data_IF_834673269515
#
_entry.id   IF_834673269515
#
_cell.length_a   1.000
_cell.length_b   1.000
_cell.length_c   1.000
_cell.angle_alpha   90.00
_cell.angle_beta   90.00
_cell.angle_gamma   90.00
#
_symmetry.space_group_name_H-M   'P 1'
#
loop_
_entity.id
_entity.type
_entity.pdbx_description
1 polymer ?
#
# COMPACT_ATOMS: atom_id res chain seq x y z
N UNK A 1 5.70 37.85 4.46
CA UNK A 1 5.70 36.75 3.47
C UNK A 1 6.10 35.30 3.65
N UNK A 2 5.58 34.67 2.59
CA UNK A 2 5.68 32.88 2.97
C UNK A 2 7.22 32.29 2.90
N UNK A 3 7.47 31.73 4.53
CA UNK A 3 8.53 31.32 4.36
C UNK A 3 8.58 29.57 3.76
N UNK A 4 9.62 28.97 3.29
CA UNK A 4 9.55 28.01 2.47
C UNK A 4 10.85 27.32 3.18
N UNK A 5 11.13 26.40 4.04
CA UNK A 5 12.38 25.80 4.61
C UNK A 5 13.23 25.18 3.24
N UNK A 6 12.69 24.54 2.67
CA UNK A 6 13.51 23.38 1.48
C UNK A 6 13.96 24.82 0.28
N UNK A 7 13.57 25.96 0.24
CA UNK A 7 13.69 26.59 -0.59
C UNK A 7 15.32 26.83 -0.45
N UNK A 8 15.91 27.39 0.90
CA UNK A 8 17.24 27.61 1.43
C UNK A 8 18.16 26.82 1.14
N UNK A 9 18.18 25.57 0.48
CA UNK A 9 18.62 24.34 0.13
C UNK A 9 19.95 24.74 -0.61
N UNK A 10 20.90 24.66 -1.05
CA UNK A 10 21.95 25.45 -2.31
C UNK A 10 21.78 24.36 -3.48
N UNK A 11 20.53 23.09 -3.44
CA UNK A 11 20.47 22.45 -4.45
C UNK A 11 19.22 22.17 -4.91
N UNK A 12 18.93 21.89 -5.96
CA UNK A 12 17.33 22.12 -6.65
C UNK A 12 16.54 22.86 -6.56
N UNK A 13 15.62 23.07 -7.02
CA UNK A 13 13.96 23.90 -6.81
C UNK A 13 13.36 22.87 -5.94
N UNK A 14 12.44 23.86 -4.91
CA UNK A 14 11.45 23.11 -4.75
C UNK A 14 10.44 24.02 -4.78
N UNK A 15 8.85 23.70 -5.14
CA UNK A 15 7.57 24.31 -5.17
C UNK A 15 6.84 23.81 -4.60
N UNK A 16 5.79 24.49 -3.75
CA UNK A 16 4.71 24.01 -3.27
C UNK A 16 3.66 24.61 -3.60
N UNK A 17 2.37 24.17 -4.18
CA UNK A 17 1.50 25.35 -4.59
C UNK A 17 0.36 24.83 -3.72
N UNK A 18 -0.90 25.68 -3.18
CA UNK A 18 -1.87 25.39 -2.70
C UNK A 18 -2.97 25.38 -3.56
N UNK A 19 -3.38 24.16 -4.24
CA UNK A 19 -4.11 24.12 -5.37
C UNK A 19 -5.55 25.13 -5.29
N UNK A 20 -5.99 25.31 -6.44
CA UNK A 20 -7.27 25.21 -6.62
C UNK A 20 -8.15 24.20 -6.56
N UNK A 21 -9.59 24.40 -5.66
CA UNK A 21 -9.94 23.09 -5.63
C UNK A 21 -10.86 22.39 -6.99
N UNK A 22 -9.60 21.81 -7.88
CA UNK A 22 -10.03 21.26 -8.83
C UNK A 22 -9.16 19.71 -9.18
N UNK A 23 -9.76 19.01 -8.76
CA UNK A 23 -8.74 17.71 -9.15
C UNK A 23 -8.61 17.07 -10.33
N UNK A 24 -9.23 17.53 -11.68
CA UNK A 24 -9.34 17.17 -12.64
C UNK A 24 -8.34 17.77 -13.37
N UNK A 25 -8.73 19.48 -13.30
CA UNK A 25 -7.66 20.15 -14.11
C UNK A 25 -6.45 20.23 -13.46
N UNK A 26 -6.01 20.34 -12.26
CA UNK A 26 -4.82 20.34 -11.72
C UNK A 26 -4.31 19.11 -11.82
N UNK A 27 -4.71 17.66 -11.94
CA UNK A 27 -3.87 16.54 -12.39
C UNK A 27 -3.72 16.27 -13.68
N UNK A 28 -4.17 16.93 -14.95
CA UNK A 28 -4.42 17.21 -15.86
C UNK A 28 -2.94 18.44 -16.22
N UNK A 29 -2.90 19.37 -15.24
CA UNK A 29 -1.85 20.03 -15.28
C UNK A 29 -0.58 19.49 -14.73
N UNK A 30 -0.32 18.78 -13.40
CA UNK A 30 0.72 17.89 -13.47
C UNK A 30 0.98 16.69 -13.98
N UNK A 31 0.24 16.46 -14.40
CA UNK A 31 0.58 15.02 -15.83
C UNK A 31 1.73 15.68 -16.87
N UNK A 32 0.59 16.69 -17.43
CA UNK A 32 1.59 17.60 -18.66
C UNK A 32 3.06 17.95 -17.71
N UNK A 33 3.07 18.37 -16.53
CA UNK A 33 4.33 19.14 -16.21
C UNK A 33 5.61 17.93 -16.24
N UNK A 34 4.66 17.10 -15.68
CA UNK A 34 5.76 15.94 -15.35
C UNK A 34 6.32 15.02 -16.38
N UNK A 35 5.55 15.16 -17.69
CA UNK A 35 5.81 14.58 -19.02
C UNK A 35 6.86 15.64 -19.51
N UNK A 36 7.06 17.03 -19.86
CA UNK A 36 7.59 17.97 -19.73
C UNK A 36 9.07 17.98 -19.26
N UNK A 37 9.17 17.44 -17.79
CA UNK A 37 10.71 17.67 -17.05
C UNK A 37 10.86 16.72 -16.32
N UNK A 38 11.23 15.39 -16.90
CA UNK A 38 11.42 14.13 -16.19
C UNK A 38 12.29 14.46 -14.88
N UNK A 39 12.53 15.51 -14.95
CA UNK A 39 14.19 15.88 -13.60
C UNK A 39 13.34 16.14 -12.66
N UNK A 40 12.13 16.66 -12.89
CA UNK A 40 11.50 17.35 -11.77
C UNK A 40 10.51 16.16 -11.02
N UNK A 41 10.38 15.94 -9.70
CA UNK A 41 9.64 14.78 -8.92
C UNK A 41 8.61 15.81 -8.97
N UNK A 42 7.56 15.02 -9.46
CA UNK A 42 6.28 15.75 -9.64
C UNK A 42 5.10 14.97 -9.30
N UNK A 43 4.85 15.79 -8.04
CA UNK A 43 4.04 14.93 -6.84
C UNK A 43 2.32 15.22 -6.69
N UNK A 44 1.30 15.19 -7.05
CA UNK A 44 -0.05 15.74 -6.70
C UNK A 44 -0.55 14.78 -5.79
N UNK A 45 -1.33 15.92 -4.59
CA UNK A 45 -1.70 14.79 -3.60
C UNK A 45 -2.99 15.33 -3.09
N UNK A 46 -4.50 14.02 -3.37
CA UNK A 46 -5.46 14.73 -2.69
C UNK A 46 -5.91 15.06 -1.64
N UNK A 47 -6.58 15.51 -1.04
CA UNK A 47 -7.33 16.21 0.34
C UNK A 47 -7.31 14.83 0.57
N UNK A 48 -8.35 14.07 0.25
CA UNK A 48 -8.46 12.48 0.17
C UNK A 48 -8.53 11.73 -0.21
N UNK A 49 -8.00 10.48 -0.68
CA UNK A 49 -7.85 9.60 -1.90
C UNK A 49 -9.13 9.44 -2.43
N UNK A 50 -10.29 9.62 -1.55
CA UNK A 50 -11.94 9.09 -2.34
C UNK A 50 -11.16 10.39 -3.48
N UNK A 51 -11.62 11.42 -3.44
CA UNK A 51 -11.97 12.70 -4.48
C UNK A 51 -10.86 12.30 -5.31
N UNK A 52 -9.99 11.69 -5.45
CA UNK A 52 -9.08 11.63 -7.74
C UNK A 52 -10.06 10.75 -8.32
N UNK A 53 -11.43 10.67 -7.90
CA UNK A 53 -12.59 9.58 -8.50
C UNK A 53 -13.05 11.38 -9.81
N UNK A 54 -13.13 11.96 -9.14
CA UNK A 54 -13.10 13.35 -10.12
C UNK A 54 -11.98 13.86 -11.38
N UNK A 55 -10.66 13.12 -11.49
CA UNK A 55 -9.97 13.32 -12.15
C UNK A 55 -9.84 11.89 -12.92
N UNK A 56 -11.14 10.87 -12.91
CA UNK A 56 -10.60 9.39 -13.47
C UNK A 56 -10.66 9.39 -15.26
N UNK A 57 -11.03 10.17 -15.49
CA UNK A 57 -10.16 10.74 -17.02
C UNK A 57 -8.58 10.72 -17.31
N UNK A 58 -8.75 11.33 -16.14
CA UNK A 58 -7.06 11.62 -16.68
C UNK A 58 -6.09 10.45 -16.15
N UNK A 59 -6.83 9.79 -15.09
CA UNK A 59 -5.91 8.12 -14.65
C UNK A 59 -6.33 7.56 -15.75
N UNK A 60 -7.50 7.01 -16.44
CA UNK A 60 -7.75 6.20 -16.93
C UNK A 60 -6.84 6.64 -18.93
N UNK A 61 -7.06 7.33 -19.09
CA UNK A 61 -7.05 7.56 -20.52
C UNK A 61 -5.07 8.32 -20.51
N UNK A 62 -4.62 8.73 -19.67
CA UNK A 62 -3.00 9.34 -19.46
C UNK A 62 -2.13 8.60 -18.53
N UNK A 63 -2.81 8.75 -17.47
CA UNK A 63 -1.86 8.20 -16.49
C UNK A 63 -1.40 6.79 -16.57
N UNK A 64 -2.71 5.71 -16.43
CA UNK A 64 -2.50 4.04 -16.66
C UNK A 64 -2.25 3.67 -18.36
N UNK A 65 -2.87 4.67 -19.28
CA UNK A 65 -2.53 4.30 -20.25
C UNK A 65 -1.46 4.82 -21.54
N UNK A 66 -1.14 6.13 -20.99
CA UNK A 66 -0.18 6.86 -22.10
C UNK A 66 1.34 6.40 -23.04
N UNK A 67 1.93 5.82 -21.66
CA UNK A 67 3.07 4.94 -22.65
C UNK A 67 2.98 4.12 -23.86
N UNK A 68 1.83 3.52 -23.25
CA UNK A 68 1.21 2.36 -24.12
C UNK A 68 1.03 2.96 -25.77
N UNK A 69 -0.14 3.89 -25.36
CA UNK A 69 -0.56 4.51 -26.53
C UNK A 69 -0.05 5.30 -27.24
N UNK A 70 1.15 6.37 -26.65
CA UNK A 70 2.25 7.36 -27.09
C UNK A 70 3.54 7.09 -27.34
N UNK A 71 4.07 6.14 -26.34
CA UNK A 71 5.54 6.19 -26.06
C UNK A 71 5.80 7.06 -24.73
N UNK A 72 5.05 7.53 -24.27
CA UNK A 72 5.17 8.99 -23.55
C UNK A 72 5.15 8.19 -21.93
N UNK A 73 6.80 8.50 -21.74
CA UNK A 73 7.10 8.20 -20.05
C UNK A 73 6.07 9.71 -19.02
N UNK A 74 6.33 8.85 -18.16
CA UNK A 74 5.80 9.99 -17.21
C UNK A 74 5.95 9.48 -15.66
N UNK A 75 6.35 10.82 -14.82
CA UNK A 75 7.57 10.36 -13.34
C UNK A 75 5.73 10.55 -12.13
N UNK A 76 5.24 11.21 -12.72
CA UNK A 76 4.37 12.06 -11.70
C UNK A 76 3.69 10.81 -10.66
N UNK A 77 3.99 11.45 -9.56
CA UNK A 77 3.23 10.58 -8.14
C UNK A 77 2.21 11.30 -7.62
N UNK A 78 1.27 10.17 -7.45
CA UNK A 78 -0.14 10.51 -7.07
C UNK A 78 -0.72 10.07 -5.20
N UNK A 79 0.16 10.93 -4.08
CA UNK A 79 -0.25 11.11 -2.70
C UNK A 79 -1.78 10.97 -2.79
N UNK A 80 -2.75 10.00 -2.31
CA UNK A 80 -3.41 9.70 -2.23
C UNK A 80 -4.42 8.95 -0.26
N UNK A 81 -4.55 9.91 0.60
CA UNK A 81 -5.06 9.39 1.53
C UNK A 81 -5.48 8.21 1.54
N UNK A 82 -5.41 7.22 2.83
CA UNK A 82 -5.86 6.05 3.06
C UNK A 82 -6.29 5.73 4.38
N UNK A 83 -7.24 4.91 4.47
CA UNK A 83 -7.56 4.03 5.77
C UNK A 83 -8.91 4.31 6.16
N UNK A 84 -8.97 3.21 7.03
CA UNK A 84 -10.17 2.54 7.81
C UNK A 84 -10.11 3.32 8.69
N UNK A 85 -10.61 4.63 9.38
CA UNK A 85 -10.40 5.17 10.33
C UNK A 85 -12.13 5.64 11.30
N UNK A 86 -13.06 4.98 10.84
CA UNK A 86 -14.15 5.15 11.00
C UNK A 86 -14.98 6.71 10.79
N UNK A 87 -14.28 7.90 9.73
CA UNK A 87 -14.59 8.78 9.49
C UNK A 87 -15.37 8.78 8.20
N UNK A 88 -16.65 7.56 7.75
CA UNK A 88 -17.09 7.57 7.32
C UNK A 88 -16.57 7.03 5.89
N UNK A 89 -17.70 7.16 4.75
CA UNK A 89 -17.55 6.49 3.38
C UNK A 89 -16.30 7.54 2.35
N UNK A 90 -17.04 8.76 2.41
CA UNK A 90 -16.17 9.52 1.47
C UNK A 90 -14.33 10.43 1.85
N UNK A 91 -14.08 9.61 2.99
CA UNK A 91 -12.31 9.43 3.68
C UNK A 91 -11.87 8.82 4.12
N UNK A 92 -12.26 7.41 3.83
CA UNK A 92 -11.62 5.90 4.04
C UNK A 92 -11.23 5.08 3.01
N UNK A 93 -11.49 5.93 1.77
CA UNK A 93 -10.89 4.67 -0.01
C UNK A 93 -10.69 5.18 -0.84
N UNK A 94 -9.31 5.41 -1.03
CA UNK A 94 -8.75 5.78 -2.67
C UNK A 94 -9.24 4.93 -3.86
N UNK A 95 -10.25 3.68 -3.55
CA UNK A 95 -10.43 3.07 -4.32
C UNK A 95 -9.32 2.05 -4.83
N UNK A 96 -8.33 1.45 -4.25
CA UNK A 96 -7.17 1.01 -4.27
C UNK A 96 -7.23 -0.11 -5.67
N UNK A 97 -8.29 -0.73 -5.17
CA UNK A 97 -8.87 -1.65 -6.34
C UNK A 97 -8.95 -1.37 -7.56
N UNK A 98 -9.26 -0.11 -8.08
CA UNK A 98 -9.11 0.54 -9.12
C UNK A 98 -8.12 0.91 -10.02
N UNK A 99 -7.32 1.03 -9.46
CA UNK A 99 -5.84 1.50 -9.57
C UNK A 99 -4.93 0.08 -10.27
N UNK A 100 -5.34 -1.30 -9.17
CA UNK A 100 -5.24 -2.67 -9.56
C UNK A 100 -5.78 -3.14 -10.68
N UNK A 101 -6.96 -2.68 -10.97
CA UNK A 101 -7.36 -3.14 -12.71
C UNK A 101 -6.75 -2.21 -13.12
N UNK A 102 -6.26 -1.18 -13.39
CA UNK A 102 -5.91 -0.88 -14.84
C UNK A 102 -3.68 -1.21 -14.84
N UNK A 103 -3.67 -2.00 -14.02
CA UNK A 103 -2.27 -2.21 -13.87
C UNK A 103 -2.20 -3.72 -14.94
N UNK A 104 -1.16 -3.20 -15.86
CA UNK A 104 -1.26 -3.98 -16.71
C UNK A 104 0.44 -4.06 -17.17
N UNK A 105 1.18 -4.68 -17.65
CA UNK A 105 2.73 -4.37 -18.40
C UNK A 105 3.57 -3.58 -17.82
N UNK A 106 3.33 -3.18 -16.27
CA UNK A 106 4.21 -2.28 -15.69
C UNK A 106 4.26 -1.18 -15.76
N UNK A 107 2.82 -0.58 -16.26
CA UNK A 107 2.04 0.71 -16.87
C UNK A 107 2.74 2.01 -15.51
N UNK A 108 1.90 1.40 -14.38
CA UNK A 108 2.09 2.08 -13.23
C UNK A 108 2.43 1.82 -12.02
N UNK A 109 3.13 2.38 -11.23
CA UNK A 109 3.34 1.71 -9.74
C UNK A 109 2.00 1.93 -8.62
N UNK A 110 2.40 0.72 -7.70
CA UNK A 110 0.69 0.76 -6.62
C UNK A 110 1.89 0.74 -5.30
N UNK A 111 1.55 1.23 -4.60
CA UNK A 111 2.65 1.08 -3.18
C UNK A 111 1.30 1.31 -1.93
N UNK A 112 1.35 1.07 -1.14
CA UNK A 112 0.84 0.81 0.73
C UNK A 112 1.61 0.92 1.46
N UNK A 113 2.57 2.38 2.04
CA UNK A 113 3.49 2.46 2.35
C UNK A 113 3.63 2.37 3.82
N UNK A 114 3.98 1.73 4.62
CA UNK A 114 3.73 1.70 6.53
C UNK A 114 5.24 2.07 7.23
N UNK A 115 5.72 2.75 6.60
CA UNK A 115 7.23 3.16 7.15
C UNK A 115 7.85 4.63 6.28
N UNK A 116 8.30 5.70 7.21
CA UNK A 116 8.66 6.78 6.94
C UNK A 116 10.02 6.59 6.34
N UNK A 117 10.85 5.63 6.39
CA UNK A 117 12.58 5.42 5.53
C UNK A 117 11.71 4.39 4.26
N UNK A 118 10.79 3.56 4.27
CA UNK A 118 10.34 3.09 3.10
C UNK A 118 9.88 4.29 2.10
N UNK A 119 9.60 5.25 2.60
CA UNK A 119 8.59 6.52 2.05
C UNK A 119 9.81 7.00 1.22
N UNK A 120 10.78 7.56 1.93
CA UNK A 120 11.99 8.33 1.31
C UNK A 120 11.96 7.45 0.75
N UNK A 121 12.85 6.28 0.61
CA UNK A 121 13.21 5.14 -0.40
C UNK A 121 12.26 5.42 -1.69
N UNK A 122 11.09 5.14 -1.56
CA UNK A 122 10.38 4.89 -2.73
C UNK A 122 10.03 6.70 -3.90
N UNK A 123 10.09 7.30 -3.12
CA UNK A 123 10.20 8.79 -3.30
C UNK A 123 11.80 8.77 -4.61
N UNK A 124 12.86 8.41 -3.84
CA UNK A 124 13.72 8.76 -4.02
C UNK A 124 14.02 7.67 -5.17
N UNK A 125 13.64 6.24 -4.93
CA UNK A 125 13.88 5.66 -6.48
C UNK A 125 12.79 6.30 -7.68
N UNK A 126 11.74 6.52 -7.39
CA UNK A 126 10.74 7.29 -8.59
C UNK A 126 12.24 8.45 -9.34
N UNK A 127 13.26 9.12 -8.75
CA UNK A 127 13.98 10.22 -9.63
C UNK A 127 15.21 9.13 -10.43
N UNK A 128 16.00 8.42 -9.06
CA UNK A 128 17.34 7.76 -9.51
C UNK A 128 17.04 6.38 -10.57
N UNK A 129 15.94 5.76 -10.71
CA UNK A 129 15.75 4.89 -11.93
C UNK A 129 15.77 5.27 -13.18
N UNK A 130 16.60 5.02 -14.12
CA UNK A 130 16.93 5.36 -15.50
C UNK A 130 15.33 5.63 -16.61
N UNK A 131 14.12 5.17 -15.87
CA UNK A 131 12.96 5.26 -16.82
C UNK A 131 11.89 6.02 -15.99
N UNK A 132 10.58 6.44 -16.61
CA UNK A 132 9.38 7.20 -15.63
C UNK A 132 8.48 6.73 -15.58
N UNK A 133 7.67 5.93 -14.57
CA UNK A 133 6.45 5.66 -14.58
C UNK A 133 5.61 5.80 -14.00
N UNK A 134 4.34 6.46 -13.66
CA UNK A 134 3.46 6.92 -12.61
C UNK A 134 3.41 6.18 -11.33
N UNK A 135 3.52 6.44 -10.22
CA UNK A 135 3.69 5.95 -8.86
C UNK A 135 2.43 6.45 -8.31
N UNK A 136 1.21 5.20 -7.92
CA UNK A 136 0.23 5.47 -6.78
C UNK A 136 0.84 5.11 -5.52
N UNK A 137 0.47 6.03 -4.51
CA UNK A 137 0.75 6.13 -3.30
C UNK A 137 -0.57 5.93 -2.06
N UNK A 138 -0.72 4.84 -1.66
CA UNK A 138 -2.11 5.01 -0.52
C UNK A 138 -1.40 5.28 0.54
N UNK A 139 -1.37 6.98 0.74
CA UNK A 139 -0.55 8.28 1.75
C UNK A 139 -1.32 7.82 3.06
N UNK A 140 -0.64 7.34 4.57
CA UNK A 140 -1.64 6.64 5.22
C UNK A 140 -1.91 8.61 6.33
N UNK A 141 -3.06 8.12 6.91
CA UNK A 141 -3.91 9.05 7.94
C UNK A 141 -3.39 8.95 8.98
N UNK A 142 -4.24 7.87 9.84
CA UNK A 142 -3.22 7.69 11.34
C UNK A 142 -1.76 7.26 11.51
N UNK A 143 -1.13 6.66 10.37
CA UNK A 143 0.49 6.52 10.23
C UNK A 143 1.74 7.55 10.85
N UNK A 144 0.73 8.90 10.04
CA UNK A 144 1.30 9.83 10.09
C UNK A 144 1.98 10.70 11.70
N UNK A 145 0.97 9.62 12.75
CA UNK A 145 1.32 10.51 14.26
C UNK A 145 1.45 8.82 14.94
N UNK A 146 1.14 7.91 14.29
CA UNK A 146 1.48 6.73 15.12
C UNK A 146 2.74 5.68 16.00
N UNK A 147 2.78 5.70 17.06
CA UNK A 147 3.86 5.50 17.73
C UNK A 147 4.91 4.77 17.02
N UNK A 148 4.73 3.34 16.69
CA UNK A 148 5.54 2.66 16.28
C UNK A 148 5.26 2.52 14.43
N UNK A 149 4.90 3.85 13.84
CA UNK A 149 5.32 4.35 12.55
C UNK A 149 6.58 5.05 12.47
N UNK A 150 7.76 4.84 12.88
CA UNK A 150 9.13 5.81 13.26
C UNK A 150 10.02 4.93 12.04
N UNK A 151 11.22 5.55 11.83
CA UNK A 151 12.16 4.86 11.43
C UNK A 151 13.29 5.46 12.32
N UNK A 152 14.70 4.83 12.19
CA UNK A 152 15.90 5.15 12.80
C UNK A 152 16.26 5.92 11.92
N UNK A 153 17.63 7.00 11.88
CA UNK A 153 18.24 7.59 11.04
C UNK A 153 19.03 7.09 9.75
N UNK A 154 19.43 5.71 9.98
CA UNK A 154 20.69 4.53 9.78
C UNK A 154 19.53 4.03 8.77
N UNK A 155 18.72 3.86 8.97
CA UNK A 155 17.00 3.46 8.05
C UNK A 155 17.03 4.56 6.39
N UNK A 156 17.71 5.62 6.46
CA UNK A 156 17.82 6.54 5.19
C UNK A 156 19.08 6.18 5.14
N UNK A 157 19.91 5.63 5.06
CA UNK A 157 21.77 5.61 4.63
C UNK A 157 21.83 4.78 4.29
N UNK A 158 23.49 4.52 4.15
CA UNK A 158 24.19 3.31 3.39
C UNK A 158 23.79 2.42 1.82
N UNK A 159 23.59 1.33 2.60
CA UNK A 159 22.75 0.05 1.84
C UNK A 159 21.07 0.22 1.35
N UNK A 160 20.92 0.91 2.76
CA UNK A 160 19.21 1.10 2.45
C UNK A 160 18.47 1.34 1.43
N UNK A 161 17.40 0.48 1.44
CA UNK A 161 16.89 0.82 -0.43
C UNK A 161 15.02 0.16 -0.01
N UNK A 162 13.97 0.58 -1.05
CA UNK A 162 12.68 0.48 -0.96
C UNK A 162 12.68 -1.16 -0.72
N UNK A 163 11.99 -1.44 -0.31
CA UNK A 163 11.59 -2.66 0.49
C UNK A 163 10.07 -2.62 0.13
N UNK A 164 10.02 -3.56 -1.34
CA UNK A 164 8.90 -4.02 -1.77
C UNK A 164 7.77 -5.03 -0.93
N UNK A 165 8.83 -5.70 -0.19
CA UNK A 165 7.76 -6.14 0.93
C UNK A 165 8.93 -6.11 2.63
N UNK A 166 8.03 -6.13 3.65
CA UNK A 166 8.30 -5.77 4.67
C UNK A 166 8.16 -6.66 5.97
N UNK A 167 8.77 -7.47 6.52
CA UNK A 167 8.62 -8.36 8.08
C UNK A 167 8.09 -7.66 9.08
N UNK A 168 7.12 -8.24 9.62
CA UNK A 168 7.41 -8.12 11.09
C UNK A 168 8.05 -7.75 12.14
N UNK A 169 7.78 -6.74 12.83
CA UNK A 169 9.18 -5.89 13.76
C UNK A 169 9.18 -7.17 14.62
N UNK A 170 8.61 -7.86 15.15
CA UNK A 170 9.08 -9.43 16.33
C UNK A 170 9.58 -10.76 15.12
N UNK A 171 10.92 -10.65 15.97
CA UNK A 171 11.71 -11.56 14.82
C UNK A 171 11.55 -13.17 15.46
N UNK A 172 10.29 -13.94 14.24
CA UNK A 172 10.12 -15.21 14.66
C UNK A 172 10.84 -16.24 13.70
N UNK A 173 11.49 -17.09 14.27
CA UNK A 173 12.20 -18.27 13.56
C UNK A 173 11.34 -18.94 12.52
N UNK A 174 11.38 -18.78 10.66
CA UNK A 174 10.66 -19.39 10.33
C UNK A 174 9.96 -20.52 10.06
N UNK A 175 10.85 -21.35 10.57
CA UNK A 175 10.39 -23.02 11.04
C UNK A 175 9.59 -22.74 12.00
N UNK A 176 8.76 -22.04 12.70
CA UNK A 176 8.12 -22.01 13.85
C UNK A 176 6.80 -21.81 13.44
N UNK A 177 6.84 -20.77 12.45
CA UNK A 177 5.90 -20.09 10.99
C UNK A 177 4.53 -21.16 10.75
N UNK A 178 3.48 -21.34 11.56
CA UNK A 178 2.06 -21.82 11.36
C UNK A 178 1.75 -21.19 10.33
N UNK A 179 0.95 -19.99 10.60
CA UNK A 179 0.42 -19.02 9.96
C UNK A 179 1.41 -17.72 9.15
N UNK A 180 0.72 -17.39 8.19
CA UNK A 180 1.37 -16.18 7.30
C UNK A 180 0.67 -15.40 7.38
N UNK A 181 0.29 -13.82 7.63
CA UNK A 181 -0.91 -13.31 7.02
C UNK A 181 -0.19 -12.43 6.49
N UNK A 182 -0.45 -12.07 5.28
CA UNK A 182 -0.13 -11.03 4.37
C UNK A 182 -0.88 -9.88 4.39
N UNK A 183 -0.39 -8.55 4.48
CA UNK A 183 -1.47 -7.67 4.52
C UNK A 183 -0.61 -6.56 3.60
N UNK A 184 -1.46 -5.01 3.59
CA UNK A 184 -0.71 -3.96 2.80
C UNK A 184 -1.13 -2.78 3.64
N UNK A 185 -0.66 -1.92 4.09
CA UNK A 185 -0.93 -0.58 4.79
C UNK A 185 -0.83 -0.56 6.62
N UNK A 186 -1.93 0.52 6.90
CA UNK A 186 -2.03 0.17 8.32
C UNK A 186 -2.51 -0.75 9.28
N UNK A 187 -3.01 -1.24 8.57
CA UNK A 187 -3.56 -3.02 9.50
C UNK A 187 -3.06 -3.49 10.12
N UNK A 188 -1.52 -3.65 9.53
CA UNK A 188 0.06 -4.49 9.80
C UNK A 188 0.04 -4.01 11.33
N UNK A 189 -0.42 -2.91 11.50
CA UNK A 189 0.03 -2.34 12.82
C UNK A 189 -0.83 -2.83 14.07
N UNK A 190 -2.54 -2.90 13.63
CA UNK A 190 -3.39 -3.39 14.72
C UNK A 190 -3.06 -5.20 14.63
N UNK A 191 -2.66 -5.86 13.84
CA UNK A 191 -2.60 -7.00 13.77
C UNK A 191 -1.36 -7.18 14.42
N UNK A 192 -0.18 -6.68 14.12
CA UNK A 192 1.35 -6.93 15.13
C UNK A 192 1.20 -6.59 16.42
N UNK A 193 0.23 -5.50 17.08
CA UNK A 193 -0.46 -5.66 18.25
C UNK A 193 -1.36 -6.01 18.77
N UNK A 194 -2.31 -6.67 18.50
CA UNK A 194 -2.67 -7.76 18.53
C UNK A 194 -2.71 -9.01 19.00
N UNK A 195 -1.47 -9.46 17.49
CA UNK A 195 -0.93 -10.52 17.70
C UNK A 195 0.15 -10.40 19.05
N UNK A 196 0.60 -9.74 19.36
CA UNK A 196 1.64 -9.52 20.54
C UNK A 196 0.99 -9.31 21.64
N UNK A 197 0.09 -8.63 21.54
CA UNK A 197 -1.62 -8.76 22.96
C UNK A 197 -1.70 -10.69 23.42
N UNK A 198 -1.74 -11.16 22.40
CA UNK A 198 -2.53 -13.03 22.52
C UNK A 198 -0.94 -13.55 22.71
N UNK A 199 0.26 -13.29 22.59
CA UNK A 199 1.43 -13.95 22.71
C UNK A 199 1.45 -15.05 21.71
N UNK A 200 1.09 -14.81 20.51
CA UNK A 200 1.56 -15.74 19.32
C UNK A 200 2.69 -15.57 18.71
N UNK A 201 3.12 -17.10 18.95
CA UNK A 201 4.68 -17.35 18.53
C UNK A 201 4.66 -17.86 17.56
N UNK A 202 3.81 -18.44 16.41
CA UNK A 202 3.64 -19.29 15.28
C UNK A 202 2.75 -18.15 14.27
N UNK A 203 2.60 -17.11 14.49
CA UNK A 203 1.88 -16.40 12.92
C UNK A 203 2.75 -14.75 12.67
N UNK A 204 3.15 -14.96 11.59
CA UNK A 204 4.06 -13.82 11.34
C UNK A 204 3.56 -13.00 10.41
N UNK A 205 3.72 -11.89 10.53
CA UNK A 205 3.07 -10.37 9.99
C UNK A 205 3.73 -10.22 8.82
N UNK A 206 3.66 -10.53 7.68
CA UNK A 206 4.46 -9.44 6.13
C UNK A 206 3.72 -8.41 5.24
N UNK A 207 4.18 -7.67 5.58
CA UNK A 207 3.60 -6.36 4.88
C UNK A 207 4.08 -6.31 3.23
N UNK A 208 3.13 -6.18 1.93
CA UNK A 208 3.10 -6.14 0.67
C UNK A 208 3.10 -4.07 0.44
N UNK A 209 4.31 -3.77 0.57
CA UNK A 209 4.54 -2.04 1.03
C UNK A 209 4.28 -1.87 -1.00
N UNK A 210 4.74 -2.87 -1.71
CA UNK A 210 4.52 -2.39 -3.44
C UNK A 210 3.45 -3.97 -3.82
N UNK A 211 2.27 -3.11 -4.31
CA UNK A 211 1.37 -4.01 -4.47
C UNK A 211 1.37 -4.51 -6.17
N UNK A 212 1.93 -3.18 -7.09
CA UNK A 212 2.13 -3.17 -8.29
C UNK A 212 3.33 -2.90 -8.77
N UNK A 213 3.95 -3.53 -9.50
CA UNK A 213 4.35 -4.97 -9.92
C UNK A 213 4.48 -5.64 -8.51
N UNK A 214 3.93 -7.15 -8.72
CA UNK A 214 3.62 -7.75 -7.59
C UNK A 214 4.69 -8.42 -7.16
N UNK A 215 5.55 -8.46 -5.64
CA UNK A 215 6.89 -9.12 -5.42
C UNK A 215 6.53 -10.40 -4.90
N UNK A 216 6.34 -11.10 -6.34
CA UNK A 216 6.01 -12.42 -5.74
C UNK A 216 6.99 -13.65 -6.18
N UNK A 217 8.54 -13.04 -6.40
CA UNK A 217 9.95 -13.67 -6.10
C UNK A 217 10.45 -13.42 -4.94
N UNK A 218 9.98 -12.22 -4.18
CA UNK A 218 10.67 -12.39 -2.65
C UNK A 218 9.73 -13.15 -2.04
N UNK A 219 8.49 -12.13 -2.12
CA UNK A 219 7.43 -13.48 -1.45
C UNK A 219 7.75 -15.42 -1.53
N UNK A 220 7.97 -15.68 -2.71
CA UNK A 220 8.59 -17.06 -2.81
C UNK A 220 9.43 -17.26 -1.76
N UNK A 221 10.87 -16.64 -1.89
CA UNK A 221 11.82 -16.63 -1.57
C UNK A 221 11.93 -16.73 0.02
N UNK A 222 10.62 -16.03 0.87
CA UNK A 222 10.68 -15.88 2.18
C UNK A 222 8.92 -17.47 2.73
N UNK A 223 8.76 -17.68 1.70
CA UNK A 223 7.91 -18.88 1.32
C UNK A 223 8.36 -20.65 1.62
N UNK A 224 9.23 -20.66 0.90
CA UNK A 224 10.49 -21.80 1.00
C UNK A 224 10.88 -21.71 2.41
N UNK A 225 11.31 -20.80 3.14
CA UNK A 225 11.68 -20.98 4.59
C UNK A 225 11.20 -21.48 5.56
N UNK A 226 10.04 -21.04 5.25
CA UNK A 226 8.45 -21.38 6.32
C UNK A 226 8.47 -22.84 6.32
N UNK A 227 9.27 -23.91 6.47
CA UNK A 227 8.71 -25.20 6.18
C UNK A 227 7.57 -25.92 6.79
N UNK A 228 7.06 -25.20 8.04
CA UNK A 228 6.28 -25.43 9.20
C UNK A 228 4.50 -24.86 8.85
N UNK A 229 4.97 -24.05 7.28
CA UNK A 229 3.22 -23.12 7.33
C UNK A 229 2.49 -24.26 6.93
N UNK A 230 1.09 -23.95 7.50
CA UNK A 230 0.12 -24.64 7.31
C UNK A 230 -0.91 -23.55 6.69
N UNK A 231 -0.83 -22.49 6.90
CA UNK A 231 -2.29 -21.47 6.35
C UNK A 231 -1.13 -20.14 6.01
N UNK A 232 -1.56 -19.27 4.45
CA UNK A 232 -1.62 -17.94 4.00
C UNK A 232 -2.67 -17.09 4.27
N UNK A 233 -2.99 -16.06 4.93
CA UNK A 233 -4.09 -15.38 4.97
C UNK A 233 -3.80 -13.69 4.56
N UNK A 234 -4.51 -13.59 3.32
CA UNK A 234 -4.10 -11.90 2.97
C UNK A 234 -5.58 -11.14 4.14
N UNK A 235 -5.20 -10.10 4.88
CA UNK A 235 -5.96 -9.26 5.67
C UNK A 235 -5.51 -8.43 4.75
N UNK A 236 -6.93 -7.46 5.20
CA UNK A 236 -7.15 -5.90 4.50
C UNK A 236 -8.30 -5.23 5.21
N UNK A 237 -8.50 -4.22 5.25
CA UNK A 237 -9.37 -3.38 5.69
C UNK A 237 -10.70 -3.34 5.06
N UNK A 238 -10.22 -2.99 3.66
CA UNK A 238 -11.30 -2.86 2.33
C UNK A 238 -12.41 -3.52 2.58
N UNK A 239 -13.24 -3.63 2.49
CA UNK A 239 -14.44 -4.32 1.94
C UNK A 239 -13.39 -5.69 0.86
N UNK A 240 -14.14 -6.92 1.03
CA UNK A 240 -13.84 -7.74 -0.15
C UNK A 240 -13.94 -7.70 -1.54
N UNK A 241 -14.97 -6.83 -1.88
CA UNK A 241 -14.65 -6.29 -3.43
C UNK A 241 -14.17 -5.40 -3.61
N UNK A 242 -13.15 -4.47 -2.68
CA UNK A 242 -12.62 -3.47 -2.30
C UNK A 242 -11.29 -3.96 -2.14
N UNK A 243 -10.12 -2.89 -2.32
CA UNK A 243 -8.83 -2.89 -1.58
C UNK A 243 -7.98 -4.05 -2.50
N UNK A 244 -7.42 -4.69 -2.34
CA UNK A 244 -6.33 -6.03 -3.26
C UNK A 244 -6.60 -7.16 -3.39
N UNK A 245 -7.56 -7.85 -3.08
CA UNK A 245 -8.62 -8.88 -2.67
C UNK A 245 -7.76 -10.23 -3.77
N UNK A 246 -9.11 -9.16 -4.69
CA UNK A 246 -9.09 -9.81 -6.32
C UNK A 246 -7.59 -9.93 -7.29
N UNK A 247 -6.83 -9.04 -6.97
CA UNK A 247 -5.32 -8.60 -7.10
C UNK A 247 -4.39 -9.99 -7.08
N UNK A 248 -4.57 -10.05 -5.56
CA UNK A 248 -3.70 -10.12 -5.17
C UNK A 248 -3.44 -11.95 -4.74
N UNK A 249 -4.83 -12.73 -4.64
CA UNK A 249 -4.97 -14.09 -4.38
C UNK A 249 -4.63 -15.09 -5.16
N UNK A 250 -4.47 -14.53 -6.45
CA UNK A 250 -4.07 -15.76 -7.66
C UNK A 250 -2.06 -15.48 -7.64
N UNK A 251 -1.98 -14.36 -7.27
CA UNK A 251 0.01 -13.89 -7.05
C UNK A 251 0.37 -14.45 -6.25
N UNK A 252 -0.33 -14.77 -4.67
CA UNK A 252 0.26 -15.08 -3.88
C UNK A 252 0.01 -16.51 -3.84
N UNK A 253 -0.58 -17.33 -4.49
CA UNK A 253 -1.29 -18.65 -5.48
C UNK A 253 0.15 -19.13 -6.10
N UNK A 254 0.67 -18.14 -7.01
CA UNK A 254 1.53 -18.82 -7.95
C UNK A 254 2.84 -18.36 -6.61
N UNK A 255 3.26 -17.57 -5.88
CA UNK A 255 4.32 -17.27 -4.84
C UNK A 255 4.41 -18.62 -4.12
N UNK A 256 3.51 -19.32 -3.93
CA UNK A 256 3.40 -20.25 -3.10
C UNK A 256 3.78 -22.07 -3.96
N UNK A 257 3.36 -21.83 -4.78
CA UNK A 257 3.34 -22.67 -5.97
C UNK A 257 5.13 -22.87 -6.34
N UNK A 258 5.75 -21.75 -6.12
CA UNK A 258 6.81 -21.24 -6.72
C UNK A 258 7.73 -21.86 -5.81
N UNK A 259 7.11 -21.57 -4.12
CA UNK A 259 8.05 -21.82 -3.31
C UNK A 259 8.13 -23.35 -2.41
N UNK A 260 6.90 -24.58 -3.75
CA UNK A 260 6.70 -25.51 -3.45
C UNK A 260 6.16 -26.24 -2.25
N UNK A 261 4.77 -24.89 -2.30
CA UNK A 261 3.75 -25.23 -1.63
C UNK A 261 2.29 -25.37 -2.27
N UNK A 262 2.90 -26.42 -3.17
CA UNK A 262 1.36 -26.61 -3.92
C UNK A 262 -0.12 -27.09 -3.64
N UNK A 263 -0.86 -26.18 -3.96
CA UNK A 263 -2.45 -26.31 -3.93
C UNK A 263 -2.44 -25.33 -2.73
N UNK A 264 -1.65 -24.59 -2.01
CA UNK A 264 -1.41 -23.70 -1.19
C UNK A 264 -2.33 -22.19 -1.72
N UNK A 265 -3.36 -22.12 -1.20
CA UNK A 265 -4.11 -20.56 -1.31
C UNK A 265 -4.62 -19.91 -0.47
N UNK A 266 -4.36 -18.42 -0.26
CA UNK A 266 -4.67 -17.17 0.76
C UNK A 266 -6.03 -17.68 1.31
N UNK A 267 -6.40 -17.49 2.25
CA UNK A 267 -7.48 -17.47 2.70
C UNK A 267 -7.91 -15.78 2.63
N UNK A 268 -9.42 -15.49 2.68
CA UNK A 268 -9.55 -13.94 2.98
C UNK A 268 -9.92 -12.95 4.42
N UNK A 269 -9.14 -12.66 5.07
CA UNK A 269 -9.38 -11.84 6.81
C UNK A 269 -9.98 -10.29 6.47
N UNK A 270 -11.06 -9.78 6.29
CA UNK A 270 -11.39 -8.58 5.96
C UNK A 270 -12.96 -8.02 6.13
N UNK A 271 -13.15 -6.59 5.42
CA UNK A 271 -14.41 -6.89 6.04
C UNK A 271 -15.63 -7.28 4.85
N UNK A 272 -16.72 -7.59 5.00
CA UNK A 272 -17.63 -7.46 4.23
C UNK A 272 -18.00 -7.19 3.18
N UNK A 273 -18.32 -7.78 1.61
CA UNK A 273 -18.64 -6.95 0.56
C UNK A 273 -19.71 -6.05 1.28
N UNK A 274 -19.13 -5.08 0.54
CA UNK A 274 -20.56 -3.52 0.52
C UNK A 274 -20.14 -2.37 -0.85
N UNK A 275 -21.38 -1.93 -0.51
CA UNK A 275 -21.15 -0.70 -2.01
C UNK A 275 -20.92 0.46 -1.56
N UNK A 276 -21.22 0.87 -0.46
CA UNK A 276 -20.10 1.81 0.39
C UNK A 276 -18.82 1.68 0.46
N UNK A 277 -17.73 2.51 0.28
CA UNK A 277 -16.42 1.97 0.93
C UNK A 277 -16.46 1.40 2.50
N UNK A 278 -16.96 2.61 3.16
CA UNK A 278 -17.03 2.44 4.73
C UNK A 278 -18.38 2.60 5.27
N UNK A 279 -18.52 2.04 6.30
CA UNK A 279 -19.44 2.63 7.15
C UNK A 279 -19.97 3.81 7.71
N UNK A 280 -20.82 5.20 7.76
CA UNK A 280 -21.14 6.15 8.90
C UNK A 280 -21.06 6.15 10.25
N UNK A 281 -21.34 4.54 10.81
CA UNK A 281 -21.32 4.43 12.30
C UNK A 281 -19.61 4.06 12.39
N UNK A 282 -19.18 4.93 13.98
CA UNK A 282 -18.10 4.44 14.45
C UNK A 282 -18.15 2.95 15.30
N UNK A 283 -19.10 2.90 15.66
CA UNK A 283 -19.14 1.92 16.42
C UNK A 283 -19.02 0.29 15.69
N UNK A 284 -20.15 0.49 14.51
CA UNK A 284 -20.15 -0.81 13.64
C UNK A 284 -18.81 -0.90 13.40
N UNK A 285 -18.02 0.42 12.66
CA UNK A 285 -16.57 0.44 12.27
C UNK A 285 -15.61 -0.46 12.96
N UNK A 286 -15.53 -0.35 14.76
CA UNK A 286 -14.67 -0.76 15.62
C UNK A 286 -15.07 -2.66 15.81
N UNK A 287 -16.47 -2.47 15.53
CA UNK A 287 -16.56 -3.82 15.70
C UNK A 287 -16.16 -4.49 14.22
N UNK A 288 -16.18 -4.29 13.29
CA UNK A 288 -15.49 -4.96 11.84
C UNK A 288 -14.05 -4.40 11.45
N UNK A 289 -13.48 -3.83 12.34
CA UNK A 289 -11.98 -3.62 12.70
C UNK A 289 -11.42 -5.13 13.83
N UNK A 290 -12.10 -5.20 14.89
CA UNK A 290 -11.66 -6.05 15.97
C UNK A 290 -12.09 -7.64 15.04
N UNK A 291 -13.05 -7.86 14.21
CA UNK A 291 -13.65 -9.05 13.95
C UNK A 291 -12.56 -9.78 12.37
N UNK A 292 -11.72 -8.84 12.02
CA UNK A 292 -11.31 -8.72 10.85
C UNK A 292 -9.92 -9.17 11.58
N UNK A 293 -8.90 -8.24 12.51
CA UNK A 293 -8.02 -8.66 12.80
C UNK A 293 -8.17 -10.21 14.07
N UNK A 294 -8.89 -10.35 14.45
CA UNK A 294 -9.32 -11.54 14.77
C UNK A 294 -9.32 -12.71 14.44
N UNK A 295 -10.22 -12.84 13.07
CA UNK A 295 -10.09 -13.63 12.55
C UNK A 295 -9.01 -13.88 11.35
N UNK A 296 -7.92 -12.96 10.58
CA UNK A 296 -6.85 -13.02 10.15
C UNK A 296 -5.59 -13.67 11.53
N UNK A 297 -5.69 -13.47 12.70
CA UNK A 297 -4.84 -14.05 13.71
C UNK A 297 -5.21 -15.75 14.16
N UNK A 298 -6.97 -16.10 13.24
CA UNK A 298 -7.50 -16.58 14.00
C UNK A 298 -7.57 -17.15 15.37
N UNK A 299 -8.08 -16.47 16.34
CA UNK A 299 -8.35 -16.10 17.48
C UNK A 299 -9.93 -16.73 17.12
N UNK A 300 -10.93 -16.63 16.15
CA UNK A 300 -12.11 -16.34 16.35
C UNK A 300 -12.31 -17.80 16.09
N UNK A 301 -11.98 -18.97 15.88
CA UNK A 301 -12.11 -20.77 15.98
C UNK A 301 -13.30 -21.00 16.15
N UNK A 302 -13.90 -20.93 15.99
CA UNK A 302 -15.47 -22.25 16.94
C UNK A 302 -15.06 -23.53 16.85
N UNK A 303 -13.85 -24.31 16.52
CA UNK A 303 -13.40 -25.34 16.50
C UNK A 303 -12.71 -25.79 17.49
N UNK A 304 -12.50 -25.30 18.65
CA UNK A 304 -12.00 -25.24 19.79
C UNK A 304 -12.34 -25.16 20.98
N UNK A 305 -13.68 -25.93 21.22
CA UNK A 305 -14.10 -26.49 22.29
C UNK A 305 -14.62 -27.72 21.79
#
# INVERSE_FOLDING_TARGET
RKYIPLTTLPHGKFEVYDSPLSEYGVLGFEYGFAMADPKSLVMWEAQFGDFANGAQIMIDQFIAAGEVKWLRANGLVLLLPHGYEGQGPEHSSARLERFLQLCANDNIQVCNITTPANYFHVLRRQMLRPFRKPMVIMTPKSLLRHPLAKSSAEEFMGDHHFMRIKSDMTEIDDKKIKRLVLCSGKVAYDLMQRRDEAELKDVSIVRIEQLYPFPGEPLAVRLERMTNLEEIVWCQEEPKNNGAWFFVDRLIEEAATNAGKDGMRPTYAGREVAASPATGFASRHQVQQEALVNIALGLNSPDKN
#
